data_IF_886910105175
#
_entry.id   IF_886910105175
#
_cell.length_a   1.000
_cell.length_b   1.000
_cell.length_c   1.000
_cell.angle_alpha   90.00
_cell.angle_beta   90.00
_cell.angle_gamma   90.00
#
_symmetry.space_group_name_H-M   'P 1'
#
loop_
_entity.id
_entity.type
_entity.pdbx_description
1 polymer ?
#
# COMPACT_ATOMS: atom_id res chain seq x y z
N UNK A 1 9.78 -1.38 -41.70
CA UNK A 1 8.90 -1.87 -39.87
C UNK A 1 7.68 -1.14 -40.58
N UNK A 2 6.29 -1.89 -40.42
CA UNK A 2 5.01 -1.49 -40.95
C UNK A 2 4.67 -0.41 -39.80
N UNK A 3 4.39 0.62 -40.31
CA UNK A 3 3.92 1.89 -38.47
C UNK A 3 3.10 1.26 -37.64
N UNK A 4 2.07 0.07 -38.05
CA UNK A 4 0.67 -0.57 -37.31
C UNK A 4 1.36 -1.61 -36.03
N UNK A 5 2.66 -2.40 -36.33
CA UNK A 5 2.84 -3.08 -35.34
C UNK A 5 4.24 -2.85 -35.17
N UNK A 6 5.11 -2.52 -33.66
CA UNK A 6 6.42 -1.94 -33.68
C UNK A 6 7.36 -3.26 -33.33
N UNK A 7 5.90 -4.48 -33.00
CA UNK A 7 6.73 -5.61 -32.30
C UNK A 7 7.28 -4.99 -31.06
N UNK A 8 6.87 -4.13 -30.14
CA UNK A 8 6.78 -4.25 -28.52
C UNK A 8 5.95 -3.48 -28.13
N UNK A 9 5.10 -3.55 -26.72
CA UNK A 9 4.61 -2.60 -25.65
C UNK A 9 4.88 -1.36 -25.31
N UNK A 10 4.61 -0.52 -24.84
CA UNK A 10 5.13 0.23 -23.81
C UNK A 10 4.26 -0.03 -22.76
N UNK A 11 4.67 0.56 -21.06
CA UNK A 11 4.32 0.42 -19.86
C UNK A 11 4.99 1.63 -19.64
N UNK A 12 4.16 2.66 -19.00
CA UNK A 12 4.28 3.57 -17.87
C UNK A 12 5.49 3.67 -16.53
N UNK A 13 6.16 4.19 -15.85
CA UNK A 13 6.53 4.21 -15.15
C UNK A 13 6.44 5.70 -14.04
N UNK A 14 5.65 5.20 -13.19
CA UNK A 14 5.06 6.05 -12.32
C UNK A 14 5.67 6.34 -11.07
N UNK A 15 6.32 7.22 -10.46
CA UNK A 15 6.84 7.66 -8.54
C UNK A 15 5.54 7.72 -7.97
N UNK A 16 5.27 7.45 -7.16
CA UNK A 16 4.43 8.04 -6.49
C UNK A 16 4.69 8.35 -4.72
N UNK A 17 4.57 9.68 -4.32
CA UNK A 17 4.97 9.98 -3.16
C UNK A 17 3.81 10.34 -2.33
N UNK A 18 3.63 10.53 -0.97
CA UNK A 18 2.76 10.64 -0.01
C UNK A 18 3.32 11.40 1.15
N UNK A 19 2.64 12.85 1.10
CA UNK A 19 3.14 13.86 2.39
C UNK A 19 1.77 13.77 3.04
N UNK A 20 1.60 13.80 4.16
CA UNK A 20 1.12 14.18 5.17
C UNK A 20 0.78 15.15 5.85
N UNK A 21 -0.03 15.66 5.27
CA UNK A 21 -0.55 17.54 5.26
C UNK A 21 -1.03 18.16 6.48
N UNK A 22 -1.60 17.25 7.95
CA UNK A 22 -1.91 17.73 9.08
C UNK A 22 -1.82 17.14 9.79
N UNK A 23 -2.19 17.59 10.94
CA UNK A 23 -1.46 16.21 12.17
C UNK A 23 -2.94 15.23 11.81
N UNK A 24 -4.18 15.86 11.61
CA UNK A 24 -5.12 14.74 11.78
C UNK A 24 -5.46 13.99 12.92
N UNK A 25 -6.50 13.03 13.13
CA UNK A 25 -6.52 11.94 14.41
C UNK A 25 -5.43 10.75 14.60
N UNK A 26 -4.48 10.85 16.01
CA UNK A 26 -3.65 9.96 16.20
C UNK A 26 -3.77 9.05 17.29
N UNK A 27 -3.60 7.98 17.58
CA UNK A 27 -3.42 6.86 17.96
C UNK A 27 -2.58 6.38 18.25
N UNK A 28 -1.98 6.34 19.59
CA UNK A 28 -0.25 5.81 19.81
C UNK A 28 -0.52 4.63 20.48
N UNK A 29 -0.12 3.07 20.27
CA UNK A 29 0.16 1.91 21.06
C UNK A 29 1.14 1.62 20.96
N UNK A 30 1.92 1.79 22.24
CA UNK A 30 2.98 1.14 22.25
C UNK A 30 3.96 1.34 20.92
N UNK A 31 4.75 0.65 20.27
CA UNK A 31 5.17 0.52 19.11
C UNK A 31 4.53 0.88 17.81
N UNK A 32 3.16 0.95 18.09
CA UNK A 32 2.16 0.79 17.02
C UNK A 32 1.70 2.71 16.72
N UNK A 33 1.33 3.38 16.05
CA UNK A 33 0.44 4.84 15.60
C UNK A 33 -0.85 4.48 15.14
N UNK A 34 -1.46 4.99 15.06
CA UNK A 34 -2.78 4.48 14.34
C UNK A 34 -3.45 6.49 13.99
N UNK A 35 -3.39 6.83 12.52
CA UNK A 35 -4.06 7.89 12.20
C UNK A 35 -4.95 7.73 11.21
N UNK A 36 -5.80 8.65 11.15
CA UNK A 36 -6.49 9.44 10.02
C UNK A 36 -6.24 11.01 10.00
N UNK A 37 -5.20 10.66 8.83
CA UNK A 37 -4.59 12.09 8.31
C UNK A 37 -5.10 12.72 7.23
N UNK A 38 -5.00 14.01 7.07
CA UNK A 38 -4.86 14.19 5.58
C UNK A 38 -3.74 14.46 4.89
N UNK A 39 -3.60 13.61 3.66
CA UNK A 39 -2.53 13.49 3.12
C UNK A 39 -2.71 14.36 1.30
N UNK A 40 -1.40 14.48 0.70
CA UNK A 40 -1.48 14.85 -0.65
C UNK A 40 -0.39 13.50 -1.24
N UNK A 41 -1.17 12.72 -2.19
CA UNK A 41 -0.70 11.95 -2.90
C UNK A 41 -0.18 12.53 -4.50
N UNK A 42 1.04 12.04 -4.84
CA UNK A 42 1.47 12.86 -5.76
C UNK A 42 1.98 11.88 -6.62
N UNK A 43 1.69 11.60 -8.04
CA UNK A 43 2.03 10.73 -8.85
C UNK A 43 2.52 11.26 -9.71
N UNK A 44 3.80 11.06 -10.74
CA UNK A 44 4.27 11.69 -11.70
C UNK A 44 5.10 10.28 -12.60
N UNK A 45 4.78 10.41 -13.42
CA UNK A 45 4.84 9.47 -15.29
C UNK A 45 6.91 10.15 -15.56
N UNK A 46 7.23 9.23 -14.92
CA UNK A 46 9.09 9.73 -15.12
C UNK A 46 9.48 9.02 -16.64
N UNK A 47 8.60 8.38 -17.31
CA UNK A 47 9.05 7.48 -18.60
C UNK A 47 8.37 6.14 -18.73
N UNK A 48 8.42 5.48 -19.80
CA UNK A 48 8.32 4.22 -19.73
C UNK A 48 8.94 3.32 -20.58
N UNK A 49 8.79 2.04 -20.22
CA UNK A 49 9.20 0.72 -20.81
C UNK A 49 8.81 0.25 -22.03
N UNK A 50 10.00 0.37 -23.12
CA UNK A 50 9.73 -0.42 -24.27
C UNK A 50 9.59 -2.33 -24.23
N UNK A 51 8.69 -3.11 -24.15
CA UNK A 51 8.88 -4.61 -24.06
C UNK A 51 8.38 -5.33 -25.60
N UNK A 52 9.17 -6.15 -25.62
CA UNK A 52 9.06 -6.98 -26.44
C UNK A 52 7.92 -8.27 -26.01
N UNK A 53 6.80 -9.00 -26.71
CA UNK A 53 5.72 -9.76 -26.59
C UNK A 53 6.71 -10.61 -25.48
N UNK A 54 7.65 -10.83 -26.03
CA UNK A 54 8.41 -12.08 -24.85
C UNK A 54 8.74 -11.35 -23.44
N UNK A 55 8.24 -10.59 -23.49
CA UNK A 55 8.64 -9.73 -21.58
C UNK A 55 10.29 -9.17 -21.44
N UNK A 56 10.98 -9.55 -22.56
CA UNK A 56 12.23 -8.66 -22.95
C UNK A 56 12.20 -7.11 -22.40
N UNK A 57 12.84 -6.49 -21.83
CA UNK A 57 12.99 -5.37 -21.34
C UNK A 57 13.94 -4.43 -22.52
N UNK A 58 13.26 -3.41 -23.50
CA UNK A 58 14.24 -3.22 -24.92
C UNK A 58 14.92 -1.90 -24.05
N UNK A 59 14.65 -1.06 -23.63
CA UNK A 59 14.78 0.28 -22.78
C UNK A 59 13.85 0.63 -21.89
N UNK A 60 14.23 2.01 -21.46
CA UNK A 60 14.12 2.80 -21.36
C UNK A 60 13.81 4.53 -21.67
N UNK A 61 12.81 4.83 -21.77
CA UNK A 61 12.74 6.26 -22.28
C UNK A 61 11.92 7.21 -21.19
N UNK A 62 13.15 8.22 -21.06
CA UNK A 62 12.22 9.30 -19.70
C UNK A 62 11.36 10.05 -20.58
N UNK A 63 10.54 10.48 -19.76
CA UNK A 63 9.46 11.93 -20.44
C UNK A 63 9.54 12.88 -19.19
N UNK A 64 9.26 14.18 -19.28
CA UNK A 64 8.85 15.35 -18.66
C UNK A 64 7.38 15.22 -18.79
N UNK A 65 7.37 15.11 -17.31
CA UNK A 65 5.24 14.71 -17.32
C UNK A 65 5.08 16.04 -15.98
N UNK A 66 4.33 16.67 -16.70
CA UNK A 66 3.76 17.36 -15.14
C UNK A 66 3.24 15.81 -13.92
N UNK A 67 3.72 16.33 -12.69
CA UNK A 67 2.70 16.12 -11.59
C UNK A 67 1.69 15.94 -11.52
N UNK A 68 0.99 15.18 -10.75
CA UNK A 68 -0.82 14.67 -10.25
C UNK A 68 -0.62 14.84 -9.08
N UNK A 69 -1.67 15.40 -8.75
CA UNK A 69 -1.64 16.20 -7.06
C UNK A 69 -2.98 15.42 -6.74
N UNK A 70 -3.25 14.99 -5.46
CA UNK A 70 -4.26 14.33 -4.87
C UNK A 70 -4.48 14.50 -3.31
N UNK A 71 -4.69 15.73 -2.97
CA UNK A 71 -5.23 16.08 -1.44
C UNK A 71 -6.30 15.29 -1.20
N UNK A 72 -6.22 14.33 0.14
CA UNK A 72 -7.39 13.31 0.18
C UNK A 72 -6.75 12.95 1.82
N UNK A 73 -7.72 12.18 2.26
CA UNK A 73 -7.70 11.56 3.65
C UNK A 73 -7.13 10.10 3.36
N UNK A 74 -5.97 9.53 4.56
CA UNK A 74 -5.61 7.99 4.27
C UNK A 74 -6.07 8.06 6.08
N UNK A 75 -5.96 6.81 5.94
CA UNK A 75 -6.10 5.88 6.91
C UNK A 75 -4.33 5.07 6.89
N UNK A 76 -3.61 5.45 7.92
CA UNK A 76 -2.18 5.28 8.08
C UNK A 76 -1.80 4.53 9.43
N UNK A 77 -0.96 2.97 9.39
CA UNK A 77 -0.41 2.81 10.56
C UNK A 77 1.31 2.95 10.42
N UNK A 78 2.13 3.52 11.42
CA UNK A 78 3.46 3.79 11.45
C UNK A 78 3.77 2.44 12.37
N UNK A 79 4.34 1.89 12.40
CA UNK A 79 5.52 -0.01 13.75
C UNK A 79 6.42 1.09 13.43
N UNK A 80 7.86 0.45 14.78
CA UNK A 80 8.59 1.02 15.00
C UNK A 80 9.69 -0.46 14.21
N UNK A 81 10.92 0.38 13.71
CA UNK A 81 11.78 -1.04 12.95
C UNK A 81 12.05 -2.25 14.22
N UNK A 82 12.52 -1.41 15.69
CA UNK A 82 12.70 -2.35 16.17
C UNK A 82 11.40 -3.53 16.42
N UNK A 83 10.56 -2.96 16.81
CA UNK A 83 8.99 -4.07 16.94
C UNK A 83 9.14 -5.34 15.58
N UNK A 84 9.28 -4.35 14.29
CA UNK A 84 9.12 -5.15 13.49
C UNK A 84 10.41 -6.56 13.18
N UNK A 85 11.80 -6.10 13.86
CA UNK A 85 12.56 -6.76 13.76
C UNK A 85 12.74 -7.95 14.60
N UNK A 86 11.59 -7.63 16.12
CA UNK A 86 11.44 -8.35 17.21
C UNK A 86 10.59 -9.55 16.80
N UNK A 87 9.60 -9.01 15.92
CA UNK A 87 8.35 -9.95 15.20
C UNK A 87 9.33 -11.19 14.44
N UNK A 88 10.23 -10.88 13.80
CA UNK A 88 10.82 -11.99 13.07
C UNK A 88 10.98 -10.97 11.88
N UNK A 89 10.73 -9.98 11.02
CA UNK A 89 10.78 -9.18 10.08
C UNK A 89 12.54 -8.75 9.70
N UNK A 90 13.00 -9.52 9.40
CA UNK A 90 14.29 -9.00 8.46
C UNK A 90 14.54 -7.31 8.19
N UNK A 91 15.10 -6.49 8.38
CA UNK A 91 14.99 -5.10 7.82
C UNK A 91 14.96 -5.02 6.09
N UNK A 92 15.70 -6.11 6.00
CA UNK A 92 15.69 -5.99 4.22
C UNK A 92 14.42 -7.25 3.76
N UNK A 93 13.14 -7.69 4.41
CA UNK A 93 12.05 -7.84 4.05
C UNK A 93 10.77 -6.97 4.68
N UNK A 94 11.18 -6.40 5.32
CA UNK A 94 10.36 -4.57 5.81
C UNK A 94 9.62 -4.47 4.41
N UNK A 95 10.17 -3.93 3.30
CA UNK A 95 9.56 -3.18 2.52
C UNK A 95 8.43 -4.16 1.45
N UNK A 96 8.69 -5.12 1.43
CA UNK A 96 8.32 -6.59 0.94
C UNK A 96 6.62 -6.98 1.96
N UNK A 97 6.86 -6.72 3.20
CA UNK A 97 6.19 -7.32 4.09
C UNK A 97 5.29 -5.97 4.12
N UNK A 98 5.40 -5.30 4.35
CA UNK A 98 4.54 -3.66 4.27
C UNK A 98 3.53 -3.55 2.85
N UNK A 99 4.11 -3.90 1.85
CA UNK A 99 3.65 -3.59 0.44
C UNK A 99 2.51 -4.73 0.39
N UNK A 100 2.70 -6.32 0.96
CA UNK A 100 1.93 -7.32 0.68
C UNK A 100 1.03 -7.13 2.02
N UNK A 101 0.71 -6.54 2.95
CA UNK A 101 -0.08 -6.08 3.91
C UNK A 101 -0.96 -4.64 3.59
N UNK A 102 0.03 -3.96 2.84
CA UNK A 102 -1.17 -2.91 2.10
C UNK A 102 -2.07 -3.00 0.90
N UNK A 103 -1.52 -3.91 0.15
CA UNK A 103 -2.32 -4.64 -0.86
C UNK A 103 -3.45 -5.44 -0.18
N UNK A 104 -3.42 -6.61 0.35
CA UNK A 104 -4.15 -6.95 1.25
C UNK A 104 -5.33 -6.00 2.02
N UNK A 105 -4.98 -5.33 2.28
CA UNK A 105 -5.62 -4.42 3.29
C UNK A 105 -6.45 -2.99 2.17
N UNK A 106 -6.31 -2.92 1.47
CA UNK A 106 -6.76 -2.17 -0.12
C UNK A 106 -7.94 -3.01 0.01
N UNK A 107 -7.77 -4.55 -0.86
CA UNK A 107 -8.71 -5.22 -0.68
C UNK A 107 -9.65 -5.80 -0.01
N UNK A 108 -9.38 -5.42 1.38
CA UNK A 108 -10.30 -5.79 2.18
C UNK A 108 -11.17 -4.63 3.01
N UNK A 109 -10.66 -3.46 2.57
CA UNK A 109 -11.19 -2.54 3.07
C UNK A 109 -12.86 -2.12 2.47
N UNK A 110 -13.36 -2.67 1.86
CA UNK A 110 -14.71 -2.79 1.03
C UNK A 110 -15.22 -3.30 1.81
N UNK A 111 -15.09 -4.59 3.11
CA UNK A 111 -16.00 -5.05 3.86
C UNK A 111 -16.32 -3.83 5.10
N UNK A 112 -15.88 -3.21 5.17
CA UNK A 112 -16.28 -2.17 6.49
C UNK A 112 -16.55 -0.75 5.76
N UNK A 113 -16.19 -0.45 4.54
CA UNK A 113 -16.59 1.21 4.09
C UNK A 113 -17.08 0.93 2.55
N UNK A 114 -18.06 -0.07 2.77
CA UNK A 114 -18.69 -0.31 1.87
C UNK A 114 -18.31 0.96 -0.21
N UNK A 115 -17.36 0.31 -0.28
CA UNK A 115 -16.48 1.00 -1.63
C UNK A 115 -16.37 0.07 -2.54
N UNK A 116 -15.47 -0.14 -4.02
CA UNK A 116 -14.99 -0.70 -4.75
C UNK A 116 -13.87 -0.43 -4.20
N UNK A 117 -12.73 -1.58 -4.12
CA UNK A 117 -11.52 -1.47 -4.74
C UNK A 117 -10.79 -0.71 -5.74
N UNK A 118 -11.36 -0.15 -6.61
CA UNK A 118 -11.65 0.99 -7.56
C UNK A 118 -11.09 2.52 -7.07
N UNK A 119 -11.82 2.50 -5.62
CA UNK A 119 -12.01 3.72 -5.42
C UNK A 119 -10.81 4.20 -3.90
N UNK A 120 -9.94 3.47 -3.42
CA UNK A 120 -8.88 3.59 -2.70
C UNK A 120 -7.26 3.34 -3.71
N UNK A 121 -6.64 3.87 -2.95
CA UNK A 121 -5.12 4.06 -3.24
C UNK A 121 -4.43 3.35 -1.76
N UNK A 122 -3.39 3.21 -2.22
CA UNK A 122 -2.67 2.95 -1.25
C UNK A 122 -0.83 3.03 -1.21
N UNK A 123 -0.25 3.30 -0.30
CA UNK A 123 1.37 3.23 -0.36
C UNK A 123 1.72 2.66 0.99
N UNK A 124 3.03 1.92 0.82
CA UNK A 124 3.73 1.44 1.64
C UNK A 124 4.88 1.70 1.45
N UNK A 125 6.02 2.15 2.70
CA UNK A 125 7.57 2.47 2.77
C UNK A 125 7.98 1.92 4.02
N UNK A 126 9.28 1.87 4.23
CA UNK A 126 9.99 1.74 5.25
C UNK A 126 10.78 2.96 6.20
N UNK A 127 10.51 3.65 5.20
CA UNK A 127 10.66 4.91 6.13
C UNK A 127 9.72 6.15 5.81
N UNK A 128 8.80 6.37 6.63
CA UNK A 128 7.97 7.26 6.42
C UNK A 128 7.80 8.32 7.33
N UNK A 129 6.72 8.41 7.83
CA UNK A 129 6.68 9.61 8.84
C UNK A 129 7.49 9.68 9.90
N UNK A 130 8.18 10.42 10.18
CA UNK A 130 9.61 10.74 11.46
C UNK A 130 10.40 9.12 11.42
N UNK A 131 10.39 8.95 10.53
CA UNK A 131 11.18 7.77 10.22
C UNK A 131 11.07 6.49 10.08
N UNK A 132 9.57 5.98 10.46
CA UNK A 132 9.14 5.10 10.56
C UNK A 132 8.59 4.64 9.66
N UNK A 133 8.54 2.68 9.44
CA UNK A 133 7.86 1.94 8.36
C UNK A 133 6.36 2.05 8.51
N UNK A 134 6.07 2.38 7.87
CA UNK A 134 4.42 3.34 7.38
C UNK A 134 3.43 2.53 6.40
N UNK A 135 2.06 2.28 6.56
CA UNK A 135 1.57 1.96 5.41
C UNK A 135 0.21 2.95 5.34
N UNK A 136 -0.28 3.25 4.64
CA UNK A 136 -0.85 4.37 4.04
C UNK A 136 -2.23 4.24 3.00
N UNK A 137 -3.51 3.51 3.34
CA UNK A 137 -4.63 3.53 2.66
C UNK A 137 -5.34 5.11 2.23
N UNK A 138 -5.71 5.36 1.07
CA UNK A 138 -6.15 6.62 0.77
C UNK A 138 -7.36 6.91 0.04
N UNK A 139 -8.24 7.25 0.32
CA UNK A 139 -9.41 7.56 -0.67
C UNK A 139 -8.84 8.42 -1.84
N UNK A 140 -9.57 7.37 -3.20
CA UNK A 140 -9.09 8.12 -4.60
C UNK A 140 -10.13 9.07 -4.83
N UNK A 141 -10.55 9.88 -3.47
CA UNK A 141 -10.97 11.06 -4.44
C UNK A 141 -11.21 11.94 -3.12
N UNK A 142 -11.00 13.97 -4.39
CA UNK A 142 -10.29 15.02 -3.90
C UNK A 142 -10.71 15.19 -2.36
N UNK A 143 -10.55 15.20 -1.53
CA UNK A 143 -11.17 15.77 -0.05
C UNK A 143 -11.37 14.76 0.77
N UNK A 144 -11.35 12.89 0.19
CA UNK A 144 -11.82 12.56 1.11
C UNK A 144 -13.21 11.83 0.66
N UNK A 145 -13.71 10.44 0.73
CA UNK A 145 -14.66 10.43 0.24
C UNK A 145 -15.58 9.65 1.79
N UNK A 146 -14.49 9.22 2.73
CA UNK A 146 -15.02 8.58 4.11
C UNK A 146 -14.33 7.34 4.12
N UNK A 147 -13.98 6.54 3.09
CA UNK A 147 -14.03 5.70 3.19
C UNK A 147 -12.38 5.10 4.32
N UNK A 148 -11.50 6.23 3.99
CA UNK A 148 -10.32 5.98 5.23
C UNK A 148 -11.04 6.05 6.71
N UNK A 149 -11.94 6.92 6.70
CA UNK A 149 -12.42 7.41 8.08
C UNK A 149 -13.23 6.24 8.56
N UNK A 150 -13.85 5.26 7.62
CA UNK A 150 -14.69 4.47 7.72
C UNK A 150 -13.33 3.22 8.58
N UNK A 151 -12.27 2.97 7.81
CA UNK A 151 -11.24 2.23 7.53
C UNK A 151 -10.36 2.50 9.07
N UNK A 152 -10.16 3.86 9.27
CA UNK A 152 -9.79 4.02 11.06
C UNK A 152 -10.58 3.83 11.97
N UNK A 153 -11.81 3.98 12.13
CA UNK A 153 -13.20 3.70 13.21
C UNK A 153 -13.75 2.35 13.19
N UNK A 154 -13.14 1.14 12.26
CA UNK A 154 -12.89 -0.24 12.13
C UNK A 154 -11.64 -1.12 11.89
N UNK A 155 -10.52 -0.78 12.25
CA UNK A 155 -9.06 -1.06 11.95
C UNK A 155 -9.01 -2.27 12.45
N UNK A 156 -9.70 -2.60 13.59
CA UNK A 156 -9.20 -3.75 14.71
C UNK A 156 -9.84 -4.82 13.88
N UNK A 157 -11.25 -4.31 13.51
CA UNK A 157 -11.91 -5.41 12.25
C UNK A 157 -11.93 -5.86 10.86
N UNK A 158 -11.22 -4.99 10.10
CA UNK A 158 -10.95 -4.71 8.96
C UNK A 158 -9.37 -5.42 8.64
N UNK A 159 -8.41 -5.26 9.70
CA UNK A 159 -6.83 -5.41 9.50
C UNK A 159 -7.20 -7.00 9.85
N UNK A 160 -7.65 -7.25 11.13
CA UNK A 160 -8.09 -8.57 11.58
C UNK A 160 -8.96 -10.01 10.26
N UNK A 161 -10.02 -9.23 9.34
CA UNK A 161 -9.87 -9.80 8.20
C UNK A 161 -9.13 -10.13 7.31
N UNK A 162 -7.97 -8.93 7.04
CA UNK A 162 -7.12 -8.72 6.24
C UNK A 162 -5.82 -10.05 6.59
N UNK A 163 -5.59 -10.26 7.88
CA UNK A 163 -4.91 -11.10 7.96
C UNK A 163 -4.92 -12.57 8.14
N UNK A 164 -6.43 -12.52 8.42
CA UNK A 164 -6.99 -13.92 8.25
C UNK A 164 -7.38 -14.26 6.89
N UNK A 165 -7.62 -13.44 5.92
CA UNK A 165 -7.94 -13.86 4.81
C UNK A 165 -6.07 -13.82 3.67
N UNK A 166 -5.30 -13.63 4.16
CA UNK A 166 -4.12 -13.93 3.58
C UNK A 166 -3.43 -15.66 4.50
N UNK A 167 -4.08 -15.48 5.18
CA UNK A 167 -3.85 -17.35 6.12
C UNK A 167 -4.61 -18.14 5.75
N UNK A 168 -5.70 -17.70 5.37
CA UNK A 168 -6.70 -18.69 4.52
C UNK A 168 -6.31 -19.28 3.18
N UNK A 169 -5.19 -18.61 2.24
CA UNK A 169 -4.80 -19.44 1.32
C UNK A 169 -3.15 -19.96 1.22
N UNK A 170 -3.21 -21.08 0.56
CA UNK A 170 -1.94 -21.93 0.73
C UNK A 170 -0.86 -21.46 -0.33
N UNK A 171 -0.94 -20.10 -1.51
CA UNK A 171 -0.06 -20.18 -1.95
C UNK A 171 1.18 -19.90 -0.96
N UNK A 172 2.45 -20.30 -1.43
CA UNK A 172 3.77 -19.76 -0.68
C UNK A 172 4.35 -18.53 -0.85
N UNK A 173 4.46 -17.76 -1.91
CA UNK A 173 5.08 -16.53 -2.07
C UNK A 173 3.36 -15.44 -2.44
N UNK A 174 2.16 -15.68 -2.46
CA UNK A 174 1.09 -14.81 -2.82
C UNK A 174 0.87 -15.13 -4.12
N UNK A 175 -0.70 -14.41 -4.17
CA UNK A 175 -1.17 -14.47 -5.63
C UNK A 175 -2.20 -13.35 -5.54
N UNK A 176 -3.18 -13.49 -6.65
CA UNK A 176 -3.81 -12.18 -7.11
C UNK A 176 -5.08 -12.05 -5.48
N UNK A 177 -5.28 -13.16 -5.27
CA UNK A 177 -6.70 -13.41 -4.31
C UNK A 177 -6.20 -13.26 -2.97
N UNK A 178 -4.94 -12.97 -2.89
CA UNK A 178 -4.33 -12.65 -1.39
C UNK A 178 -3.56 -11.13 -1.22
N UNK A 179 -2.27 -11.22 -1.79
CA UNK A 179 -1.47 -10.49 -1.39
C UNK A 179 -0.65 -9.21 -3.11
N UNK A 180 -1.53 -9.65 -4.02
CA UNK A 180 -1.26 -9.33 -5.35
C UNK A 180 -2.27 -8.22 -5.56
N UNK A 181 -2.17 -7.00 -6.51
CA UNK A 181 -2.95 -6.00 -7.12
C UNK A 181 -2.51 -5.67 -8.34
N UNK A 182 -3.77 -5.59 -9.04
CA UNK A 182 -3.49 -5.34 -10.50
C UNK A 182 -3.23 -4.29 -10.64
N UNK A 183 -3.25 -3.15 -9.84
CA UNK A 183 -3.07 -1.90 -9.93
C UNK A 183 -1.65 -1.18 -9.17
N UNK A 184 -0.82 -2.23 -8.63
CA UNK A 184 0.73 -1.72 -7.83
C UNK A 184 1.36 -1.46 -9.46
N UNK A 185 1.89 0.06 -9.27
CA UNK A 185 2.73 0.43 -10.27
C UNK A 185 4.28 -0.09 -10.09
N UNK A 186 4.70 -0.89 -8.94
CA UNK A 186 5.59 -1.48 -8.95
C UNK A 186 5.56 -3.40 -9.05
N UNK A 187 5.10 -3.57 -10.01
CA UNK A 187 4.32 -4.86 -11.02
C UNK A 187 4.79 -5.80 -9.89
N UNK A 188 3.98 -5.66 -8.19
CA UNK A 188 3.36 -6.86 -7.41
C UNK A 188 5.66 -7.40 -7.27
N UNK A 189 6.26 -6.66 -7.04
CA UNK A 189 8.05 -6.98 -6.50
C UNK A 189 8.33 -6.23 -5.91
N UNK A 190 8.81 -5.85 -4.55
CA UNK A 190 8.85 -6.73 -3.64
C UNK A 190 7.42 -7.05 -2.67
N UNK A 191 7.30 -8.62 -2.77
CA UNK A 191 6.29 -8.93 -1.95
C UNK A 191 6.41 -10.09 -0.97
N UNK A 192 5.87 -9.60 0.12
CA UNK A 192 6.48 -11.00 1.26
C UNK A 192 5.00 -11.22 1.93
N UNK A 193 4.53 -12.80 1.56
CA UNK A 193 3.39 -13.05 2.26
C UNK A 193 3.18 -12.93 3.83
N UNK A 194 4.67 -13.87 3.99
CA UNK A 194 4.15 -14.35 5.39
C UNK A 194 5.06 -13.45 6.62
N UNK A 195 5.26 -12.21 5.44
CA UNK A 195 6.10 -10.59 6.37
C UNK A 195 4.69 -9.83 6.70
N UNK A 196 3.62 -10.15 5.77
CA UNK A 196 2.37 -9.39 5.35
C UNK A 196 1.39 -9.64 6.85
N UNK A 197 1.34 -11.23 6.77
CA UNK A 197 0.78 -11.46 8.50
C UNK A 197 1.60 -11.17 9.65
N UNK A 198 2.61 -11.38 9.51
CA UNK A 198 3.47 -10.73 10.52
C UNK A 198 3.19 -9.11 11.29
N UNK A 199 3.14 -8.45 10.06
CA UNK A 199 3.29 -7.16 10.31
C UNK A 199 1.46 -6.53 10.64
N UNK A 200 0.41 -7.33 10.30
CA UNK A 200 -0.75 -7.65 10.70
C UNK A 200 -0.98 -7.74 11.95
N UNK A 201 -0.65 -8.70 12.60
CA UNK A 201 -0.54 -9.89 13.42
C UNK A 201 -0.19 -8.77 14.42
N UNK A 202 1.20 -8.16 14.55
CA UNK A 202 1.61 -7.31 15.24
C UNK A 202 0.76 -6.07 15.42
N UNK A 203 0.36 -5.12 14.55
CA UNK A 203 -0.19 -4.12 14.86
C UNK A 203 -1.80 -4.55 15.51
N UNK A 204 -1.91 -5.45 14.88
CA UNK A 204 -3.53 -6.29 15.79
C UNK A 204 -3.22 -6.08 17.32
N UNK A 205 -1.96 -7.00 17.50
CA UNK A 205 -1.66 -7.58 19.05
C UNK A 205 -1.52 -5.96 19.86
N UNK A 206 -1.11 -4.56 19.29
CA UNK A 206 -1.18 -3.73 19.57
C UNK A 206 -2.20 -2.52 20.10
N UNK A 207 -3.16 -2.97 18.76
CA UNK A 207 -4.71 -2.15 19.29
C UNK A 207 -5.57 -2.98 20.30
N UNK A 208 -5.85 -2.31 20.86
CA UNK A 208 -7.12 -2.51 22.15
C UNK A 208 -8.06 -2.74 21.93
N UNK A 209 -8.91 -3.36 22.15
CA UNK A 209 -10.67 -3.91 22.24
C UNK A 209 -11.33 -2.55 22.02
N UNK A 210 -11.09 -1.87 23.22
CA UNK A 210 -11.46 -0.34 23.10
C UNK A 210 -10.75 0.75 21.71
N UNK A 211 -9.89 0.08 21.24
CA UNK A 211 -9.68 1.04 19.80
C UNK A 211 -10.83 1.58 18.98
N UNK A 212 -11.18 2.39 18.37
CA UNK A 212 -12.42 3.50 18.20
C UNK A 212 -12.63 2.39 16.52
#
# INVERSE_FOLDING_TARGET
MHAEDPGYATFAREVTDIAVTGTGERLVFGPVALGLVPVTVTNHVVGYLRRQLSGEVLDFVELDMPEHTLPTTAVMYTITSDALVRSGIEATRIPGSLHAAEHAAIGLLPLVASCDRGDIGGMSTATGPEGLPSVFVYDGYPGGAGFAERGFRRARTWLGATAEAIEAYECPSGCPSCVQSPKCGNGNDPLDKAGAVRVLRLVLAELSEESP
#
